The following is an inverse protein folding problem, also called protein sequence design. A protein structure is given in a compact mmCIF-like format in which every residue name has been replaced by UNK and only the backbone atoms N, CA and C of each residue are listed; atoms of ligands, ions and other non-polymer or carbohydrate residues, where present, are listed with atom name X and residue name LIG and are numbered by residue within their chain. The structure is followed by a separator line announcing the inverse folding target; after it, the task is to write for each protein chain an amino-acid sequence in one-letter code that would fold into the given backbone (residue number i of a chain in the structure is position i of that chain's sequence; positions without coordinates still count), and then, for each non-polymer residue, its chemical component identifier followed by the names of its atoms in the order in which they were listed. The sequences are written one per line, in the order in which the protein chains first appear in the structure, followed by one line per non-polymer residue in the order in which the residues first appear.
data_IF_017225849704
#
_entry.id   IF_017225849704
#
_cell.length_a   1.000
_cell.length_b   1.000
_cell.length_c   1.000
_cell.angle_alpha   90.00
_cell.angle_beta   90.00
_cell.angle_gamma   90.00
#
_symmetry.space_group_name_H-M   'P 1'
#
loop_
_entity.id
_entity.type
_entity.pdbx_description
1 polymer ?
#
# COMPACT_ATOMS: atom_id res chain seq x y z
N UNK A 1 -10.15 -42.85 -58.84
CA UNK A 1 -9.19 -44.07 -58.10
C UNK A 1 -9.92 -44.16 -56.69
N UNK A 2 -10.31 -44.73 -56.41
CA UNK A 2 -10.36 -46.02 -56.24
C UNK A 2 -8.88 -46.20 -55.16
N UNK A 3 -9.38 -46.89 -53.62
CA UNK A 3 -9.55 -47.99 -53.26
C UNK A 3 -10.43 -47.31 -52.00
N UNK A 4 -11.40 -48.02 -51.38
CA UNK A 4 -11.69 -48.96 -50.23
C UNK A 4 -10.95 -49.47 -49.01
N UNK A 5 -11.87 -48.73 -47.76
CA UNK A 5 -11.96 -50.23 -47.11
C UNK A 5 -12.40 -49.58 -45.67
N UNK A 6 -13.21 -49.46 -45.02
CA UNK A 6 -14.43 -51.05 -44.11
C UNK A 6 -13.70 -51.18 -42.44
N UNK A 7 -14.47 -50.88 -41.88
CA UNK A 7 -14.76 -51.82 -39.90
C UNK A 7 -13.79 -51.56 -39.41
N UNK A 8 -14.46 -52.08 -38.32
CA UNK A 8 -14.93 -51.71 -37.24
C UNK A 8 -14.99 -51.72 -35.97
N UNK A 9 -15.70 -51.00 -34.96
CA UNK A 9 -16.67 -51.70 -34.16
C UNK A 9 -15.71 -52.22 -32.95
N UNK A 10 -16.57 -52.24 -31.43
CA UNK A 10 -16.57 -52.56 -30.16
C UNK A 10 -16.48 -51.47 -28.91
N UNK A 11 -17.00 -50.66 -28.33
CA UNK A 11 -17.74 -51.15 -27.00
C UNK A 11 -17.24 -50.85 -26.16
N UNK A 12 -17.82 -50.73 -25.24
CA UNK A 12 -17.90 -50.73 -23.54
C UNK A 12 -17.01 -50.07 -22.53
N UNK A 13 -18.22 -49.33 -22.15
CA UNK A 13 -17.98 -49.03 -20.88
C UNK A 13 -17.38 -48.99 -19.23
N UNK A 14 -17.39 -47.67 -19.10
CA UNK A 14 -17.84 -48.04 -17.09
C UNK A 14 -18.20 -46.70 -16.75
N UNK A 15 -19.39 -46.75 -15.80
CA UNK A 15 -19.97 -45.88 -15.78
C UNK A 15 -19.92 -45.84 -13.89
N UNK A 16 -19.35 -44.45 -13.27
CA UNK A 16 -19.05 -44.62 -12.05
C UNK A 16 -19.67 -43.32 -11.45
N UNK A 17 -20.98 -43.33 -11.09
CA UNK A 17 -21.49 -42.00 -10.38
C UNK A 17 -21.35 -42.38 -8.56
N UNK A 18 -19.86 -41.54 -8.07
CA UNK A 18 -20.96 -41.77 -6.56
C UNK A 18 -21.18 -39.72 -6.34
N UNK A 19 -22.13 -40.24 -5.26
CA UNK A 19 -22.28 -39.10 -4.33
C UNK A 19 -21.91 -39.22 -2.63
N UNK A 20 -21.50 -38.49 -2.20
CA UNK A 20 -21.77 -37.81 -0.90
C UNK A 20 -21.11 -37.07 -0.49
N UNK A 21 -21.91 -35.53 0.26
CA UNK A 21 -21.82 -34.96 1.85
C UNK A 21 -21.00 -34.36 1.61
N UNK A 22 -21.96 -32.68 1.67
CA UNK A 22 -21.77 -31.69 2.34
C UNK A 22 -21.51 -32.18 3.55
N UNK A 23 -21.25 -30.97 4.72
CA UNK A 23 -21.63 -30.47 5.20
C UNK A 23 -21.52 -28.57 5.72
N UNK A 24 -22.59 -27.89 5.99
CA UNK A 24 -22.31 -26.18 6.10
C UNK A 24 -22.53 -26.76 8.21
N UNK A 25 -22.94 -25.65 9.01
CA UNK A 25 -22.67 -23.52 8.20
C UNK A 25 -21.75 -23.64 10.03
N UNK A 26 -21.03 -22.38 9.81
CA UNK A 26 -20.53 -21.44 10.75
C UNK A 26 -19.15 -20.58 10.24
N UNK A 27 -19.05 -19.26 10.25
CA UNK A 27 -19.57 -18.47 10.98
C UNK A 27 -18.67 -17.03 10.84
N UNK A 28 -19.23 -15.94 11.04
CA UNK A 28 -18.30 -14.29 10.23
C UNK A 28 -17.11 -14.42 10.96
N UNK A 29 -15.76 -13.98 9.28
CA UNK A 29 -15.08 -13.21 9.92
C UNK A 29 -14.73 -11.88 8.38
N UNK A 30 -14.94 -11.15 8.67
CA UNK A 30 -14.64 -10.15 8.08
C UNK A 30 -13.53 -10.03 6.39
N UNK A 31 -14.44 -9.45 5.38
CA UNK A 31 -14.26 -9.33 4.43
C UNK A 31 -13.24 -8.15 4.21
N UNK A 32 -12.20 -7.75 3.90
CA UNK A 32 -11.80 -6.61 3.50
C UNK A 32 -12.40 -6.15 2.21
N UNK A 33 -12.48 -4.91 2.34
CA UNK A 33 -13.29 -3.95 1.32
C UNK A 33 -12.20 -4.04 0.02
N UNK A 34 -12.54 -4.10 -1.04
CA UNK A 34 -11.43 -3.81 -2.15
C UNK A 34 -11.48 -2.39 -2.31
N UNK A 35 -10.25 -2.30 -2.35
CA UNK A 35 -9.72 -0.81 -2.63
C UNK A 35 -9.00 -1.40 -4.28
N UNK A 36 -9.85 -1.16 -5.41
CA UNK A 36 -9.28 -0.97 -6.84
C UNK A 36 -10.06 0.91 -7.00
N UNK A 37 -9.47 1.64 -6.46
CA UNK A 37 -9.44 3.17 -7.04
C UNK A 37 -8.00 2.76 -7.50
N UNK A 38 -7.55 2.55 -8.49
CA UNK A 38 -6.20 3.00 -9.05
C UNK A 38 -6.44 3.39 -10.49
N UNK A 39 -6.68 4.64 -10.94
CA UNK A 39 -6.28 5.47 -11.94
C UNK A 39 -7.19 5.20 -13.61
N UNK A 40 -8.34 5.53 -13.61
CA UNK A 40 -8.47 5.79 -14.82
C UNK A 40 -7.92 7.37 -15.55
N UNK A 41 -7.03 7.57 -15.63
CA UNK A 41 -6.24 8.79 -15.75
C UNK A 41 -5.56 9.11 -17.50
N UNK A 42 -7.23 8.67 -18.23
CA UNK A 42 -7.12 9.25 -19.62
C UNK A 42 -8.24 10.12 -19.59
N UNK A 43 -8.30 11.19 -19.26
CA UNK A 43 -9.34 12.53 -18.93
C UNK A 43 -9.01 12.80 -20.29
N UNK A 44 -9.44 12.13 -21.95
CA UNK A 44 -9.45 13.37 -23.26
C UNK A 44 -9.98 14.34 -22.48
N UNK A 45 -9.59 15.89 -22.13
CA UNK A 45 -10.34 16.96 -21.72
C UNK A 45 -10.44 17.13 -23.13
N UNK A 46 -11.84 16.81 -23.52
CA UNK A 46 -13.10 17.64 -24.62
C UNK A 46 -12.93 19.02 -24.95
N UNK A 47 -11.94 19.41 -24.89
CA UNK A 47 -11.20 20.76 -25.21
C UNK A 47 -12.11 20.89 -26.87
N UNK A 48 -13.36 20.91 -26.78
CA UNK A 48 -13.86 21.46 -28.07
C UNK A 48 -12.86 22.60 -29.10
N UNK A 49 -12.82 21.98 -29.95
CA UNK A 49 -11.67 22.54 -30.95
C UNK A 49 -12.84 22.66 -31.93
N UNK A 50 -12.87 24.22 -31.72
CA UNK A 50 -13.85 25.20 -32.72
C UNK A 50 -12.95 25.47 -33.83
N UNK A 51 -13.41 24.84 -34.93
CA UNK A 51 -13.23 25.02 -35.78
C UNK A 51 -13.93 25.65 -36.27
N UNK A 52 -13.85 27.11 -36.24
CA UNK A 52 -14.38 28.20 -37.01
C UNK A 52 -14.72 27.71 -38.82
N UNK A 53 -16.19 27.14 -38.74
CA UNK A 53 -16.68 27.01 -40.11
C UNK A 53 -17.24 28.37 -40.66
N UNK A 54 -16.78 28.60 -41.74
CA UNK A 54 -16.85 29.85 -42.49
C UNK A 54 -18.78 29.88 -42.56
N UNK A 55 -19.21 30.62 -42.43
CA UNK A 55 -20.79 30.73 -42.35
C UNK A 55 -21.06 30.78 -44.23
N UNK A 56 -21.97 29.80 -44.22
CA UNK A 56 -22.78 29.68 -45.64
C UNK A 56 -24.14 29.52 -45.25
N UNK A 57 -25.51 30.17 -45.19
CA UNK A 57 -26.32 30.11 -45.77
C UNK A 57 -27.08 31.31 -45.68
N UNK A 58 -27.33 32.30 -46.82
CA UNK A 58 -28.19 33.19 -47.15
C UNK A 58 -29.73 32.90 -47.32
N UNK A 59 -30.24 32.34 -46.34
CA UNK A 59 -31.82 32.51 -46.27
C UNK A 59 -32.82 33.56 -46.61
N UNK A 60 -32.73 34.41 -47.97
CA UNK A 60 -34.21 35.62 -47.45
C UNK A 60 -35.15 35.18 -46.92
N UNK A 61 -35.64 35.96 -46.06
CA UNK A 61 -37.07 36.13 -45.63
C UNK A 61 -37.35 37.80 -46.43
N UNK A 62 -38.58 37.65 -47.03
CA UNK A 62 -39.19 39.06 -47.65
C UNK A 62 -39.96 39.15 -46.27
N UNK A 63 -40.40 40.36 -45.29
CA UNK A 63 -41.37 41.02 -45.32
C UNK A 63 -41.21 42.57 -45.27
N UNK A 64 -42.34 42.88 -46.58
CA UNK A 64 -42.68 44.44 -46.62
C UNK A 64 -43.51 44.43 -45.06
N UNK A 65 -43.60 45.59 -45.07
CA UNK A 65 -44.26 46.47 -44.60
C UNK A 65 -43.71 47.77 -44.48
N UNK A 66 -44.32 48.76 -45.00
CA UNK A 66 -44.80 50.13 -45.04
C UNK A 66 -45.70 50.67 -43.78
N UNK A 67 -44.66 51.42 -43.32
CA UNK A 67 -45.18 51.95 -42.00
C UNK A 67 -44.07 53.67 -42.19
N UNK A 68 -45.03 54.75 -42.67
CA UNK A 68 -44.89 56.27 -42.55
C UNK A 68 -44.17 57.14 -41.48
N UNK A 69 -43.29 57.86 -42.12
CA UNK A 69 -42.92 59.27 -41.54
C UNK A 69 -43.15 59.00 -39.87
N UNK A 70 -41.70 59.54 -39.53
CA UNK A 70 -41.16 60.66 -38.49
C UNK A 70 -39.67 61.09 -38.25
N UNK A 71 -39.87 62.22 -39.10
CA UNK A 71 -38.74 63.22 -38.66
C UNK A 71 -38.97 63.15 -37.01
N UNK A 72 -37.87 62.67 -36.67
CA UNK A 72 -37.09 63.28 -35.02
C UNK A 72 -35.83 62.95 -34.75
N UNK A 73 -35.03 64.11 -34.51
CA UNK A 73 -34.15 64.14 -33.55
C UNK A 73 -33.14 63.63 -33.53
N UNK A 74 -32.02 64.46 -33.76
CA UNK A 74 -30.67 63.99 -33.58
C UNK A 74 -30.33 64.65 -32.25
N UNK A 75 -30.22 63.00 -31.71
CA UNK A 75 -29.11 63.23 -30.53
C UNK A 75 -28.02 62.48 -30.56
N UNK A 76 -26.84 62.90 -30.73
CA UNK A 76 -25.42 62.79 -30.51
C UNK A 76 -25.92 62.67 -28.72
N UNK A 77 -26.14 61.19 -28.60
CA UNK A 77 -25.67 61.46 -26.67
C UNK A 77 -24.18 61.09 -27.09
N UNK A 78 -23.20 61.70 -26.65
CA UNK A 78 -22.08 62.45 -26.27
C UNK A 78 -22.05 61.11 -25.11
N UNK A 79 -21.31 60.37 -25.15
CA UNK A 79 -20.48 60.14 -23.73
C UNK A 79 -20.92 60.24 -22.35
N UNK A 80 -21.24 59.33 -22.01
CA UNK A 80 -20.73 58.79 -20.26
C UNK A 80 -20.57 57.45 -19.95
N UNK A 81 -19.39 56.78 -20.56
CA UNK A 81 -18.98 55.93 -20.20
C UNK A 81 -19.10 55.62 -18.36
N UNK A 82 -19.59 55.46 -17.85
CA UNK A 82 -19.17 55.41 -16.88
C UNK A 82 -18.46 54.28 -16.76
N UNK A 83 -17.06 54.87 -16.26
CA UNK A 83 -15.51 54.38 -16.08
C UNK A 83 -15.96 53.33 -15.02
N UNK A 84 -16.12 52.43 -14.76
CA UNK A 84 -16.27 51.53 -13.41
C UNK A 84 -14.74 51.69 -12.88
N UNK A 85 -15.13 52.68 -11.98
CA UNK A 85 -13.70 52.33 -10.51
C UNK A 85 -13.75 51.63 -10.38
N UNK A 86 -12.08 50.54 -10.97
CA UNK A 86 -11.88 49.24 -10.46
C UNK A 86 -12.22 49.20 -9.06
N UNK A 87 -13.28 48.38 -8.63
CA UNK A 87 -13.89 47.94 -7.45
C UNK A 87 -12.71 47.67 -6.10
N UNK A 88 -12.91 48.85 -5.33
CA UNK A 88 -11.43 48.55 -4.27
C UNK A 88 -12.04 47.75 -3.79
N UNK A 89 -11.04 46.39 -3.72
CA UNK A 89 -11.03 45.38 -3.29
C UNK A 89 -10.70 45.18 -2.16
N UNK A 90 -10.49 46.08 -1.51
CA UNK A 90 -10.01 45.77 0.03
C UNK A 90 -10.93 46.35 0.69
N UNK A 91 -11.52 46.93 0.41
CA UNK A 91 -12.97 47.24 0.95
C UNK A 91 -14.25 46.74 0.59
N UNK A 92 -14.40 45.08 0.15
CA UNK A 92 -15.13 44.60 -0.57
C UNK A 92 -15.93 44.08 0.63
N UNK A 93 -17.07 43.73 0.48
CA UNK A 93 -17.95 43.03 1.84
C UNK A 93 -17.41 41.70 2.17
N UNK A 94 -16.86 41.34 0.85
CA UNK A 94 -16.38 39.77 1.18
C UNK A 94 -15.15 39.35 1.95
N UNK A 95 -14.02 40.87 1.30
CA UNK A 95 -13.02 40.91 2.07
C UNK A 95 -12.88 41.26 3.89
N UNK A 96 -13.91 42.26 3.98
CA UNK A 96 -14.22 41.74 5.35
C UNK A 96 -15.17 41.38 5.93
N UNK A 97 -15.75 40.64 5.57
CA UNK A 97 -16.13 39.16 5.70
C UNK A 97 -14.89 37.92 6.40
N UNK A 98 -13.76 38.00 5.89
CA UNK A 98 -13.16 36.90 5.55
C UNK A 98 -11.92 37.69 6.67
N UNK A 99 -11.58 38.97 6.71
CA UNK A 99 -11.07 39.56 7.49
C UNK A 99 -11.48 39.35 8.96
N UNK A 100 -13.04 39.18 9.51
CA UNK A 100 -13.45 39.23 10.60
C UNK A 100 -13.58 37.54 11.08
N UNK A 101 -13.77 36.58 10.14
CA UNK A 101 -13.88 34.98 10.16
C UNK A 101 -12.33 34.75 10.47
N UNK A 102 -11.17 35.33 9.92
CA UNK A 102 -9.68 35.27 10.34
C UNK A 102 -9.40 35.64 11.82
N UNK A 103 -9.86 36.67 12.36
CA UNK A 103 -9.70 37.14 13.65
C UNK A 103 -10.58 36.54 14.53
N UNK A 104 -11.49 35.96 14.50
CA UNK A 104 -12.35 35.09 15.18
C UNK A 104 -11.71 33.76 15.32
N UNK A 105 -10.83 33.25 14.69
CA UNK A 105 -9.75 32.12 14.44
C UNK A 105 -10.78 31.08 13.92
N UNK A 106 -11.93 31.72 13.34
CA UNK A 106 -13.06 30.49 12.62
C UNK A 106 -11.97 29.95 11.37
N UNK A 107 -11.28 30.58 10.72
CA UNK A 107 -10.38 30.54 9.56
C UNK A 107 -8.67 30.42 9.78
N UNK A 108 -7.95 29.88 9.13
CA UNK A 108 -6.52 30.05 9.18
C UNK A 108 -5.97 30.72 8.25
N UNK A 109 -4.73 31.83 8.72
CA UNK A 109 -4.35 33.03 7.55
C UNK A 109 -4.17 32.63 6.42
N UNK A 110 -3.64 31.51 6.19
CA UNK A 110 -3.54 30.66 4.78
C UNK A 110 -4.94 30.11 4.32
N UNK A 111 -5.74 30.07 4.57
CA UNK A 111 -6.99 29.39 3.88
C UNK A 111 -7.64 31.08 3.59
N UNK A 112 -8.12 32.22 4.26
CA UNK A 112 -8.21 33.19 4.28
C UNK A 112 -7.52 33.86 2.82
N UNK A 113 -6.34 33.66 3.19
CA UNK A 113 -4.86 34.32 1.96
C UNK A 113 -5.66 33.55 0.31
N UNK A 114 -6.29 32.33 0.55
CA UNK A 114 -6.14 31.51 -0.58
C UNK A 114 -8.07 31.94 -1.07
N UNK A 115 -8.78 32.36 -0.29
CA UNK A 115 -10.41 32.91 -0.85
C UNK A 115 -9.96 34.32 -1.15
N UNK A 116 -8.97 35.00 -0.50
CA UNK A 116 -8.60 36.10 -1.19
C UNK A 116 -8.45 36.54 -2.40
N UNK A 117 -7.31 34.99 -2.93
CA UNK A 117 -6.92 34.93 -4.35
C UNK A 117 -8.03 34.34 -5.21
N UNK A 118 -8.42 33.52 -4.83
CA UNK A 118 -9.98 33.25 -5.74
C UNK A 118 -10.95 34.11 -5.96
N UNK A 119 -11.57 34.91 -4.87
CA UNK A 119 -12.55 36.04 -5.39
C UNK A 119 -11.44 36.96 -6.28
N UNK A 120 -10.39 37.48 -5.89
CA UNK A 120 -9.85 38.32 -7.10
C UNK A 120 -9.87 37.68 -8.41
N UNK A 121 -9.39 36.47 -8.46
CA UNK A 121 -9.42 35.78 -9.87
C UNK A 121 -10.95 35.56 -10.42
N UNK A 122 -12.18 35.92 -9.44
CA UNK A 122 -13.86 35.75 -10.06
C UNK A 122 -13.52 37.21 -10.37
N UNK A 123 -13.23 38.06 -9.72
CA UNK A 123 -13.60 39.30 -10.12
C UNK A 123 -13.01 39.78 -11.52
N UNK A 124 -11.49 39.67 -11.72
CA UNK A 124 -11.02 39.43 -12.80
C UNK A 124 -11.82 38.73 -13.66
N UNK A 125 -12.27 37.79 -13.74
CA UNK A 125 -13.10 36.71 -15.08
C UNK A 125 -14.32 37.54 -15.11
N UNK A 126 -14.86 38.39 -14.13
CA UNK A 126 -15.98 39.16 -14.66
C UNK A 126 -15.90 39.93 -15.37
N UNK A 127 -14.97 40.72 -15.10
CA UNK A 127 -14.31 41.82 -15.84
C UNK A 127 -14.04 41.84 -16.97
N UNK A 128 -12.65 40.96 -17.10
CA UNK A 128 -12.93 40.23 -18.63
C UNK A 128 -14.00 40.03 -19.68
N UNK A 129 -15.47 38.85 -18.93
CA UNK A 129 -16.21 39.06 -19.15
C UNK A 129 -17.33 40.07 -19.36
N UNK A 130 -17.42 40.71 -18.93
CA UNK A 130 -17.91 42.60 -18.92
C UNK A 130 -17.66 43.19 -20.04
N UNK A 131 -16.20 43.11 -20.47
CA UNK A 131 -15.45 44.33 -21.02
C UNK A 131 -15.19 43.30 -22.36
N UNK A 132 -15.48 41.70 -22.49
CA UNK A 132 -15.96 40.92 -23.78
C UNK A 132 -17.44 41.45 -24.45
N UNK A 133 -18.41 41.22 -22.99
CA UNK A 133 -19.90 41.55 -23.44
C UNK A 133 -19.93 42.77 -24.20
N UNK A 134 -19.09 44.08 -23.66
CA UNK A 134 -19.31 45.61 -24.38
C UNK A 134 -18.89 45.63 -25.63
N UNK A 135 -17.68 44.80 -25.82
CA UNK A 135 -16.97 44.75 -27.06
C UNK A 135 -17.55 43.90 -28.09
N UNK A 136 -18.22 42.87 -28.21
CA UNK A 136 -18.91 42.19 -29.06
C UNK A 136 -20.28 42.69 -29.59
N UNK A 137 -21.24 43.68 -28.52
CA UNK A 137 -22.05 44.66 -28.74
C UNK A 137 -21.40 46.14 -29.50
N UNK A 138 -20.24 46.37 -29.26
CA UNK A 138 -19.80 47.18 -29.87
C UNK A 138 -19.76 46.74 -31.22
N UNK A 139 -19.18 46.03 -31.66
CA UNK A 139 -18.82 45.17 -32.82
C UNK A 139 -20.16 44.80 -33.87
N UNK A 140 -21.57 43.88 -32.99
CA UNK A 140 -22.35 43.93 -33.54
C UNK A 140 -22.96 45.30 -34.26
N UNK A 141 -23.26 46.43 -33.22
CA UNK A 141 -23.74 47.84 -33.78
C UNK A 141 -23.09 48.26 -34.95
N UNK A 142 -21.90 48.19 -35.32
CA UNK A 142 -21.05 48.26 -36.35
C UNK A 142 -21.05 47.83 -37.43
N UNK A 143 -21.01 46.77 -37.18
CA UNK A 143 -21.47 45.43 -38.31
C UNK A 143 -22.98 46.00 -38.94
N UNK A 144 -23.97 46.13 -37.76
CA UNK A 144 -25.51 46.44 -38.60
C UNK A 144 -25.39 47.43 -39.23
N UNK A 145 -24.15 48.47 -38.95
CA UNK A 145 -24.19 49.77 -39.54
C UNK A 145 -24.06 49.48 -40.69
N UNK A 146 -22.91 48.36 -41.01
CA UNK A 146 -22.25 48.01 -42.40
C UNK A 146 -22.87 47.43 -43.40
N UNK A 147 -23.54 46.21 -42.50
CA UNK A 147 -24.88 45.73 -43.51
C UNK A 147 -26.02 46.56 -43.82
N UNK A 148 -26.08 47.66 -43.39
CA UNK A 148 -27.35 48.26 -43.54
C UNK A 148 -26.93 49.65 -44.68
N UNK A 149 -25.81 49.68 -44.85
CA UNK A 149 -24.68 50.52 -45.65
C UNK A 149 -24.28 49.48 -47.00
N UNK A 150 -24.60 48.56 -47.05
CA UNK A 150 -23.91 47.28 -47.91
C UNK A 150 -25.17 46.95 -48.97
N UNK A 151 -26.21 47.24 -47.88
CA UNK A 151 -27.96 46.79 -48.41
C UNK A 151 -28.46 48.20 -49.02
N UNK A 152 -28.03 49.45 -49.01
CA UNK A 152 -28.52 50.47 -49.68
C UNK A 152 -27.42 50.87 -50.96
N UNK A 153 -26.26 50.55 -51.05
CA UNK A 153 -25.57 50.57 -52.34
C UNK A 153 -26.11 49.29 -52.97
N UNK A 154 -25.97 48.00 -52.54
CA UNK A 154 -26.59 47.23 -53.46
C UNK A 154 -28.03 47.54 -54.47
N UNK A 155 -28.98 48.26 -53.22
CA UNK A 155 -30.26 48.33 -53.75
C UNK A 155 -30.16 49.29 -54.87
N UNK A 156 -29.10 50.41 -54.66
CA UNK A 156 -28.62 51.30 -55.70
C UNK A 156 -28.42 50.76 -56.73
N UNK A 157 -27.56 49.61 -57.06
CA UNK A 157 -26.66 49.22 -58.20
C UNK A 157 -27.91 47.97 -58.59
N UNK A 158 -29.39 47.28 -57.85
CA UNK A 158 -30.36 47.40 -58.86
C UNK A 158 -30.97 47.86 -59.38
N UNK A 159 -31.18 49.70 -59.52
CA UNK A 159 -30.83 50.58 -60.14
C UNK A 159 -30.27 51.24 -61.57
N UNK A 160 -29.06 50.15 -61.11
CA UNK A 160 -28.40 50.41 -62.53
C UNK A 160 -29.17 50.13 -63.67
N UNK A 161 -28.53 50.66 -65.12
CA UNK A 161 -29.76 51.40 -65.68
C UNK A 161 -30.06 50.17 -66.35
N UNK A 162 -31.27 49.93 -66.22
CA UNK A 162 -32.23 48.43 -66.68
C UNK A 162 -32.24 48.63 -68.20
N UNK A 163 -31.38 49.50 -68.75
CA UNK A 163 -31.83 49.96 -69.90
C UNK A 163 -30.50 49.97 -71.52
N UNK A 164 -29.54 48.85 -71.18
CA UNK A 164 -28.86 48.78 -72.25
C UNK A 164 -28.67 47.22 -72.27
N UNK A 165 -29.56 46.47 -73.27
CA UNK A 165 -29.88 44.87 -73.68
C UNK A 165 -29.31 44.80 -75.02
N UNK A 166 -27.89 46.13 -75.14
CA UNK A 166 -27.04 45.65 -76.49
C UNK A 166 -25.72 44.37 -76.51
N UNK A 167 -25.26 43.93 -77.17
CA UNK A 167 -24.42 43.21 -77.51
C UNK A 167 -23.59 43.41 -76.60
N UNK A 168 -23.02 44.89 -75.97
CA UNK A 168 -21.82 45.18 -75.39
C UNK A 168 -22.03 44.68 -73.89
N UNK A 169 -23.58 44.84 -73.53
CA UNK A 169 -23.82 44.63 -72.37
C UNK A 169 -24.01 43.28 -71.71
N UNK A 170 -24.69 42.61 -72.60
CA UNK A 170 -24.22 41.03 -72.56
C UNK A 170 -23.22 40.44 -72.55
N UNK A 171 -21.98 41.39 -73.09
CA UNK A 171 -20.64 40.48 -73.28
C UNK A 171 -19.70 40.78 -71.81
N UNK A 172 -20.18 42.53 -71.69
CA UNK A 172 -19.97 42.82 -69.95
C UNK A 172 -20.23 41.57 -68.70
N UNK A 173 -21.54 41.57 -68.84
CA UNK A 173 -22.68 41.13 -67.85
C UNK A 173 -21.56 39.57 -68.46
N UNK A 174 -20.90 38.62 -69.13
CA UNK A 174 -20.34 37.58 -69.27
C UNK A 174 -18.68 37.65 -68.95
N UNK A 175 -18.45 38.69 -69.14
CA UNK A 175 -17.46 39.17 -68.48
C UNK A 175 -17.41 39.35 -66.79
N UNK A 176 -18.31 39.88 -66.35
CA UNK A 176 -18.33 40.22 -64.59
C UNK A 176 -18.49 38.70 -64.36
N UNK A 177 -19.45 37.80 -65.11
CA UNK A 177 -19.34 36.37 -64.41
C UNK A 177 -18.40 35.38 -64.58
N UNK A 178 -17.60 35.61 -65.51
CA UNK A 178 -16.37 34.92 -66.03
C UNK A 178 -15.29 35.23 -65.28
N UNK A 179 -15.24 36.18 -64.54
CA UNK A 179 -14.04 37.17 -63.34
C UNK A 179 -14.78 37.13 -61.94
N UNK A 180 -16.30 36.79 -61.72
CA UNK A 180 -16.34 36.49 -60.53
C UNK A 180 -16.02 34.71 -59.86
N UNK A 181 -16.39 34.30 -61.42
CA UNK A 181 -16.14 32.34 -61.11
C UNK A 181 -14.66 32.15 -61.06
N UNK A 182 -13.69 33.25 -61.86
CA UNK A 182 -12.24 32.71 -61.81
C UNK A 182 -12.02 33.12 -60.13
N UNK A 183 -12.34 34.37 -59.76
CA UNK A 183 -11.88 34.84 -58.12
C UNK A 183 -12.30 33.94 -57.33
N UNK A 184 -13.72 32.98 -57.29
CA UNK A 184 -14.16 31.81 -56.60
C UNK A 184 -13.39 30.72 -56.62
N UNK A 185 -12.36 30.47 -57.82
CA UNK A 185 -11.99 29.23 -58.10
C UNK A 185 -10.67 29.54 -57.30
N UNK A 186 -9.79 30.50 -57.37
CA UNK A 186 -8.91 31.62 -57.08
C UNK A 186 -8.92 31.09 -55.07
N UNK A 187 -9.50 31.70 -54.73
CA UNK A 187 -9.85 31.77 -53.37
C UNK A 187 -10.21 30.36 -52.99
N UNK A 188 -10.66 29.17 -53.66
CA UNK A 188 -10.67 27.84 -53.59
C UNK A 188 -9.40 26.84 -53.69
N UNK A 189 -8.71 27.29 -54.73
CA UNK A 189 -7.82 26.70 -54.66
C UNK A 189 -6.61 27.68 -53.33
N UNK A 190 -6.28 28.55 -52.66
CA UNK A 190 -6.11 29.07 -51.72
C UNK A 190 -6.18 28.03 -50.43
N UNK A 191 -7.37 28.30 -50.26
CA UNK A 191 -8.24 27.50 -49.04
C UNK A 191 -7.99 26.08 -49.16
N UNK A 192 -7.80 25.51 -50.36
CA UNK A 192 -7.14 23.92 -50.29
C UNK A 192 -6.12 23.61 -50.08
N UNK A 193 -5.08 24.33 -50.82
CA UNK A 193 -3.79 25.03 -50.43
C UNK A 193 -3.57 24.97 -49.01
N UNK A 194 -4.38 25.82 -48.50
CA UNK A 194 -4.15 25.80 -46.88
C UNK A 194 -4.29 24.94 -45.88
N UNK A 195 -5.52 24.27 -46.48
CA UNK A 195 -5.91 22.81 -45.72
C UNK A 195 -5.16 21.66 -45.69
N UNK A 196 -5.31 21.41 -47.20
CA UNK A 196 -3.31 20.53 -47.37
C UNK A 196 -2.60 20.57 -46.82
N UNK A 197 -1.83 21.67 -46.86
CA UNK A 197 -0.71 22.09 -45.71
C UNK A 197 -1.00 21.81 -44.22
N UNK A 198 -2.17 22.20 -43.60
CA UNK A 198 -2.55 21.38 -41.98
C UNK A 198 -2.61 20.61 -42.06
N UNK A 199 -3.16 19.58 -42.80
CA UNK A 199 -3.01 18.17 -42.65
C UNK A 199 -1.80 17.74 -42.98
N UNK A 200 -0.97 18.01 -43.74
CA UNK A 200 0.50 17.35 -44.39
C UNK A 200 1.33 17.47 -42.38
N UNK A 201 0.95 18.81 -42.15
CA UNK A 201 1.40 18.90 -40.77
C UNK A 201 0.91 18.56 -39.54
N UNK A 202 -0.18 18.45 -39.91
CA UNK A 202 -0.92 16.83 -38.67
C UNK A 202 -0.65 15.73 -38.81
N UNK A 203 -0.40 15.40 -40.04
CA UNK A 203 -0.02 14.02 -40.44
C UNK A 203 1.89 13.64 -40.50
N UNK A 204 2.55 14.52 -40.06
CA UNK A 204 3.94 14.77 -39.48
C UNK A 204 3.59 14.54 -38.14
N UNK A 205 2.60 15.59 -37.22
CA UNK A 205 2.87 14.96 -36.46
C UNK A 205 2.30 13.67 -35.31
N UNK A 206 1.37 13.38 -36.18
CA UNK A 206 1.33 12.06 -35.62
C UNK A 206 1.97 10.66 -35.80
N UNK A 207 2.70 11.01 -37.11
CA UNK A 207 3.75 10.37 -37.37
C UNK A 207 5.22 10.26 -36.64
N UNK A 208 5.41 11.27 -35.50
CA UNK A 208 6.59 11.57 -34.65
C UNK A 208 6.19 11.21 -33.60
N UNK A 209 4.67 11.42 -32.98
CA UNK A 209 4.24 10.99 -31.77
C UNK A 209 3.91 8.87 -31.93
N UNK A 210 3.61 8.47 -33.15
CA UNK A 210 3.56 6.95 -33.84
C UNK A 210 5.09 6.53 -33.10
N UNK A 211 6.15 7.47 -33.52
CA UNK A 211 7.56 7.02 -33.65
C UNK A 211 8.23 6.66 -32.11
N UNK A 212 7.31 7.30 -31.45
CA UNK A 212 7.52 7.85 -29.77
C UNK A 212 6.66 6.58 -28.84
N UNK A 213 6.28 5.86 -29.63
CA UNK A 213 5.27 4.51 -29.13
C UNK A 213 6.75 3.10 -29.22
N UNK A 214 6.76 2.56 -28.23
CA UNK A 214 7.58 1.18 -28.13
C UNK A 214 7.33 0.67 -29.18
N UNK A 215 7.94 -0.31 -29.77
CA UNK A 215 7.72 -1.32 -30.66
C UNK A 215 7.60 -2.28 -30.15
N UNK A 216 6.43 -3.29 -30.90
CA UNK A 216 6.37 -4.72 -30.80
C UNK A 216 7.05 -5.42 -30.25
N UNK A 217 8.84 -5.37 -30.90
CA UNK A 217 9.49 -6.20 -30.08
C UNK A 217 10.00 -5.77 -28.53
N UNK A 218 10.24 -4.13 -28.20
CA UNK A 218 10.11 -3.74 -27.30
C UNK A 218 9.21 -4.33 -25.74
N UNK A 219 8.10 -4.41 -26.25
CA UNK A 219 6.92 -4.71 -25.58
C UNK A 219 7.37 -6.58 -25.31
N UNK A 220 7.23 -7.03 -26.08
CA UNK A 220 8.02 -8.37 -26.23
C UNK A 220 9.23 -8.60 -25.05
N UNK A 221 10.69 -7.95 -25.51
CA UNK A 221 11.81 -8.10 -24.74
C UNK A 221 11.21 -7.50 -23.50
N UNK A 222 10.60 -6.46 -22.88
CA UNK A 222 9.92 -6.56 -21.63
C UNK A 222 8.85 -7.49 -20.83
N UNK A 223 8.21 -7.67 -21.92
CA UNK A 223 7.69 -9.45 -21.39
C UNK A 223 8.51 -10.23 -21.14
N UNK A 224 9.75 -11.04 -21.85
CA UNK A 224 10.68 -12.00 -21.57
C UNK A 224 11.31 -11.59 -20.37
N UNK A 225 11.74 -10.29 -19.99
CA UNK A 225 12.27 -10.06 -18.69
C UNK A 225 11.57 -10.00 -17.65
N UNK A 226 10.08 -9.52 -17.53
CA UNK A 226 9.10 -9.70 -16.96
C UNK A 226 9.19 -11.53 -16.40
N UNK A 227 8.46 -12.33 -17.53
CA UNK A 227 8.29 -13.56 -17.41
C UNK A 227 10.00 -14.69 -16.65
N UNK A 228 11.09 -14.07 -16.85
CA UNK A 228 12.36 -14.43 -16.64
C UNK A 228 12.15 -14.13 -14.68
N UNK A 229 12.12 -12.47 -14.32
CA UNK A 229 11.95 -12.32 -13.21
C UNK A 229 10.47 -12.85 -12.58
N UNK A 230 9.68 -13.27 -12.89
CA UNK A 230 8.66 -13.46 -12.27
C UNK A 230 9.31 -15.21 -11.71
N UNK A 231 9.80 -16.09 -12.92
CA UNK A 231 10.59 -17.25 -12.11
C UNK A 231 11.38 -17.48 -11.66
N UNK A 232 12.26 -16.40 -12.10
CA UNK A 232 13.54 -16.15 -10.43
C UNK A 232 12.60 -15.99 -9.16
N UNK A 233 11.76 -15.10 -9.05
CA UNK A 233 10.92 -15.02 -7.53
C UNK A 233 10.36 -16.61 -6.95
N UNK A 234 9.76 -17.03 -8.29
CA UNK A 234 9.09 -17.84 -7.71
C UNK A 234 9.63 -19.52 -7.35
N UNK A 235 11.34 -19.98 -8.02
CA UNK A 235 12.05 -20.70 -7.61
C UNK A 235 12.81 -20.05 -6.42
N UNK A 236 12.88 -18.85 -5.89
CA UNK A 236 13.39 -18.48 -4.51
C UNK A 236 12.46 -18.46 -3.52
N UNK A 237 10.66 -18.39 -3.46
CA UNK A 237 9.72 -18.63 -2.70
C UNK A 237 10.11 -19.89 -2.74
N UNK A 238 10.05 -20.87 -3.33
CA UNK A 238 9.86 -22.31 -3.25
C UNK A 238 11.34 -22.92 -1.97
N UNK A 239 12.52 -22.23 -2.71
CA UNK A 239 13.67 -22.53 -2.13
C UNK A 239 13.44 -22.02 -0.50
N UNK A 240 12.70 -21.14 -0.48
CA UNK A 240 12.63 -20.16 0.99
C UNK A 240 11.94 -21.01 1.79
N UNK A 241 10.99 -21.68 1.38
CA UNK A 241 9.13 -22.36 1.51
C UNK A 241 10.23 -23.65 2.50
N UNK A 242 11.39 -24.29 1.66
CA UNK A 242 11.88 -25.58 2.20
C UNK A 242 12.79 -25.32 2.76
N UNK A 243 13.70 -24.77 2.97
CA UNK A 243 14.47 -23.46 4.24
C UNK A 243 13.36 -23.59 5.56
N UNK A 244 12.32 -23.49 5.33
CA UNK A 244 11.60 -23.06 6.35
C UNK A 244 11.34 -24.16 6.89
N UNK A 245 10.70 -25.16 6.62
CA UNK A 245 10.35 -26.43 6.49
C UNK A 245 11.40 -27.13 7.20
N UNK A 246 12.53 -27.39 6.67
CA UNK A 246 13.49 -27.51 7.13
C UNK A 246 14.20 -27.35 8.80
N UNK A 247 14.10 -25.84 8.85
CA UNK A 247 14.17 -25.31 10.10
C UNK A 247 13.46 -25.46 10.93
N UNK A 248 12.22 -25.62 10.79
CA UNK A 248 11.03 -25.78 11.96
C UNK A 248 10.68 -27.35 12.31
N UNK A 249 11.34 -28.29 11.31
CA UNK A 249 11.73 -29.59 11.81
C UNK A 249 13.38 -30.01 12.71
N UNK A 250 14.51 -29.00 12.42
CA UNK A 250 15.22 -28.82 13.13
C UNK A 250 15.13 -28.46 14.52
N UNK A 251 14.04 -27.59 14.44
CA UNK A 251 13.73 -26.60 15.87
C UNK A 251 13.39 -27.67 17.04
N UNK A 252 12.30 -28.92 16.38
CA UNK A 252 11.20 -29.91 16.73
C UNK A 252 12.51 -30.73 17.01
N UNK A 253 13.25 -31.71 16.51
CA UNK A 253 14.13 -32.64 16.95
C UNK A 253 15.14 -31.77 17.88
N UNK A 254 15.44 -30.27 17.84
CA UNK A 254 16.28 -29.95 19.17
C UNK A 254 15.50 -29.53 20.60
N UNK A 255 14.36 -29.50 20.46
CA UNK A 255 13.70 -29.34 21.37
C UNK A 255 13.44 -30.86 21.62
N UNK A 256 12.80 -31.59 21.19
CA UNK A 256 12.91 -33.02 21.59
C UNK A 256 14.55 -33.74 22.42
N UNK A 257 15.23 -33.36 22.24
CA UNK A 257 16.81 -33.60 22.43
C UNK A 257 16.94 -32.82 23.74
N UNK A 258 16.54 -31.56 23.74
CA UNK A 258 16.60 -30.67 25.11
C UNK A 258 15.65 -31.25 26.04
N UNK A 259 14.88 -31.77 25.45
CA UNK A 259 13.50 -32.30 26.82
C UNK A 259 14.32 -33.50 27.41
N UNK A 260 14.37 -33.94 26.30
CA UNK A 260 15.60 -35.91 26.49
C UNK A 260 16.38 -35.31 27.62
N UNK A 261 17.32 -34.51 27.95
CA UNK A 261 18.95 -33.83 28.21
C UNK A 261 18.33 -33.22 29.64
N UNK A 262 16.77 -32.34 29.92
CA UNK A 262 16.67 -32.39 30.71
C UNK A 262 16.09 -33.09 32.00
N UNK A 263 15.15 -34.14 31.42
CA UNK A 263 14.87 -35.15 31.85
C UNK A 263 15.82 -35.85 32.82
N UNK A 264 16.50 -36.49 31.95
CA UNK A 264 17.99 -37.26 32.35
C UNK A 264 18.94 -36.25 33.46
N UNK A 265 18.78 -35.03 33.28
CA UNK A 265 19.48 -34.01 34.49
C UNK A 265 18.63 -34.24 35.79
N UNK A 266 17.50 -33.67 35.53
CA UNK A 266 16.62 -34.18 36.77
C UNK A 266 16.88 -35.70 37.29
N UNK A 267 16.57 -36.70 36.66
CA UNK A 267 16.95 -38.31 37.22
C UNK A 267 18.34 -37.90 38.29
N UNK A 268 19.60 -37.65 37.55
CA UNK A 268 20.78 -37.61 38.27
C UNK A 268 21.10 -36.26 38.72
N UNK A 269 20.32 -35.45 38.85
CA UNK A 269 19.96 -34.65 40.48
C UNK A 269 18.97 -35.24 41.48
N UNK A 270 18.20 -36.12 41.29
CA UNK A 270 17.42 -37.19 42.63
C UNK A 270 18.65 -37.78 42.68
N UNK A 271 19.32 -38.89 41.72
CA UNK A 271 20.00 -39.89 42.48
C UNK A 271 21.04 -39.17 43.58
N UNK A 272 21.97 -37.82 42.65
CA UNK A 272 22.42 -37.30 43.64
C UNK A 272 22.42 -36.49 44.77
N UNK A 273 20.75 -36.45 45.10
CA UNK A 273 20.41 -36.17 46.28
C UNK A 273 20.25 -37.79 47.56
N UNK A 274 20.09 -38.17 46.53
CA UNK A 274 20.19 -39.79 47.62
C UNK A 274 21.32 -40.41 48.21
N UNK A 275 21.95 -40.14 46.95
CA UNK A 275 23.46 -40.57 47.40
C UNK A 275 24.09 -39.80 48.84
N UNK A 276 23.74 -38.05 48.28
CA UNK A 276 24.12 -37.44 49.44
C UNK A 276 23.48 -38.10 51.03
N UNK A 277 22.15 -37.62 50.99
CA UNK A 277 21.48 -38.50 52.52
C UNK A 277 21.94 -39.49 52.46
N UNK A 278 22.87 -40.67 52.00
CA UNK A 278 23.29 -41.40 52.19
C UNK A 278 24.59 -41.10 52.54
N UNK A 279 25.92 -40.06 52.27
CA UNK A 279 26.64 -39.96 52.90
C UNK A 279 26.83 -39.31 54.56
N UNK A 280 25.56 -38.35 53.73
CA UNK A 280 25.01 -38.18 55.39
C UNK A 280 24.84 -38.82 56.45
N UNK A 281 24.26 -39.81 56.40
CA UNK A 281 23.99 -40.79 57.46
C UNK A 281 25.05 -41.53 57.78
N UNK A 282 26.48 -42.04 57.00
CA UNK A 282 27.37 -42.78 57.10
C UNK A 282 28.47 -41.87 57.61
N UNK A 283 28.43 -40.69 56.77
CA UNK A 283 29.38 -39.49 57.88
C UNK A 283 29.81 -39.57 59.65
N UNK A 284 28.64 -39.66 59.94
CA UNK A 284 28.53 -39.45 61.67
C UNK A 284 28.78 -40.91 62.24
N UNK A 285 29.16 -42.19 61.76
CA UNK A 285 28.78 -43.15 62.20
C UNK A 285 30.53 -43.66 62.66
N UNK A 286 31.79 -42.83 62.27
CA UNK A 286 32.82 -42.79 62.74
C UNK A 286 32.69 -42.47 64.19
N UNK A 287 32.15 -41.18 64.14
CA UNK A 287 32.72 -40.05 65.36
C UNK A 287 31.80 -40.96 66.79
N UNK A 288 30.52 -41.91 65.89
CA UNK A 288 30.02 -42.65 66.85
C UNK A 288 30.97 -43.54 67.39
N UNK A 289 31.39 -44.73 66.62
CA UNK A 289 32.50 -45.87 67.12
C UNK A 289 33.92 -45.31 67.92
N UNK A 290 34.24 -44.48 67.15
CA UNK A 290 35.18 -43.49 68.49
C UNK A 290 35.00 -43.62 69.33
N UNK A 291 33.83 -42.92 70.24
CA UNK A 291 33.10 -42.51 71.38
C UNK A 291 33.18 -43.96 71.59
N UNK A 292 32.43 -45.32 71.59
CA UNK A 292 32.32 -46.45 72.18
C UNK A 292 33.61 -46.77 72.27
N UNK A 293 34.38 -46.93 71.07
CA UNK A 293 36.21 -47.34 71.97
C UNK A 293 36.21 -47.01 73.07
N UNK A 294 36.29 -45.29 73.17
CA UNK A 294 36.56 -44.72 74.71
C UNK A 294 35.99 -45.34 75.50
N UNK A 295 34.71 -45.53 75.50
CA UNK A 295 33.58 -46.28 76.54
C UNK A 295 34.33 -47.85 77.07
N UNK A 296 34.80 -48.66 75.83
CA UNK A 296 35.06 -49.59 76.15
C UNK A 296 36.82 -49.49 76.69
N UNK A 297 37.73 -48.57 75.93
CA UNK A 297 38.83 -48.52 76.52
C UNK A 297 38.71 -47.98 78.57
N UNK A 298 37.80 -47.13 78.57
CA UNK A 298 37.61 -47.00 79.86
C UNK A 298 37.08 -48.41 80.65
N UNK A 299 36.56 -49.09 80.17
CA UNK A 299 35.79 -50.43 81.02
C UNK A 299 36.85 -51.37 81.00
N UNK A 300 37.68 -51.30 80.04
CA UNK A 300 38.67 -52.54 80.09
C UNK A 300 40.18 -51.93 81.17
N UNK A 301 39.77 -51.09 81.46
CA UNK A 301 41.12 -50.32 82.42
C UNK A 301 40.10 -50.79 83.78
N UNK A 302 38.93 -50.63 83.97
CA UNK A 302 38.78 -50.91 85.03
C UNK A 302 39.10 -52.39 85.36
N UNK A 303 38.34 -52.97 84.79
CA UNK A 303 38.44 -54.74 84.77
C UNK A 303 40.18 -55.13 84.73
N UNK A 304 40.59 -54.54 84.36
CA UNK A 304 42.40 -55.15 84.68
C UNK A 304 42.76 -54.55 86.22
N UNK A 305 42.42 -53.34 86.21
CA UNK A 305 42.70 -53.51 87.91
C UNK A 305 41.78 -54.12 88.87
N UNK A 306 40.87 -54.05 88.48
CA UNK A 306 40.22 -55.52 89.50
C UNK A 306 40.45 -56.89 89.24
N UNK A 307 40.82 -57.25 88.28
CA UNK A 307 41.58 -58.43 87.79
C UNK A 307 43.12 -58.20 88.95
N UNK A 308 43.94 -57.63 88.62
CA UNK A 308 45.32 -57.16 89.55
C UNK A 308 45.08 -57.00 90.59
N UNK A 309 43.76 -56.43 91.21
CA UNK A 309 44.01 -56.36 92.45
C UNK A 309 43.03 -57.74 93.45
N UNK A 310 42.22 -58.76 92.66
CA UNK A 310 41.86 -59.95 92.61
C UNK A 310 43.26 -60.90 92.49
N UNK A 311 44.11 -60.68 91.86
CA UNK A 311 45.44 -61.46 91.69
C UNK A 311 46.13 -61.49 92.97
N UNK A 312 45.99 -60.03 93.57
CA UNK A 312 47.11 -59.69 94.58
C UNK A 312 46.12 -60.42 95.73
N UNK A 313 45.24 -60.24 96.22
CA UNK A 313 44.35 -60.78 97.31
C UNK A 313 44.14 -62.98 96.99
N UNK A 314 44.49 -63.06 96.19
CA UNK A 314 44.88 -64.50 95.67
C UNK A 314 46.33 -64.44 96.26
N UNK A 315 47.44 -64.06 95.65
CA UNK A 315 48.29 -64.75 95.91
C UNK A 315 48.48 -64.00 97.55
N UNK A 316 48.24 -63.34 98.57
CA UNK A 316 47.86 -62.74 99.84
C UNK A 316 47.59 -64.31 100.06
N UNK A 317 46.58 -64.64 99.64
CA UNK A 317 45.38 -65.57 100.79
C UNK A 317 46.18 -67.20 100.02
N UNK A 318 47.25 -67.13 98.70
CA UNK A 318 48.00 -68.33 98.86
C UNK A 318 49.63 -68.60 99.81
N UNK A 319 49.57 -67.25 100.07
CA UNK A 319 50.79 -67.19 101.03
C UNK A 319 50.66 -67.57 102.62
N UNK A 320 49.16 -67.09 103.12
CA UNK A 320 48.47 -67.43 104.03
C UNK A 320 48.18 -68.83 104.07
N UNK A 321 47.48 -69.34 103.29
CA UNK A 321 47.30 -70.97 103.19
C UNK A 321 48.90 -71.73 103.30
N UNK A 322 50.04 -71.57 102.89
CA UNK A 322 51.40 -72.06 103.03
C UNK A 322 51.24 -71.82 104.42
N UNK A 323 51.48 -70.49 104.92
CA UNK A 323 51.80 -70.55 106.53
C UNK A 323 51.00 -71.22 107.64
N UNK A 324 50.06 -71.59 107.18
CA UNK A 324 49.07 -72.22 107.88
C UNK A 324 48.81 -73.94 107.66
N UNK A 325 49.12 -74.45 106.30
CA UNK A 325 49.39 -75.81 106.16
C UNK A 325 51.09 -75.92 106.89
N UNK A 326 52.09 -74.83 107.03
CA UNK A 326 53.28 -74.99 107.67
C UNK A 326 53.16 -75.05 109.49
N UNK A 327 51.86 -74.38 109.84
CA UNK A 327 51.56 -74.30 111.64
C UNK A 327 50.99 -75.37 111.57
N UNK A 328 49.91 -76.36 110.46
CA UNK A 328 49.14 -77.30 110.37
C UNK A 328 50.42 -78.40 110.64
N UNK A 329 51.80 -78.61 109.92
CA UNK A 329 52.60 -79.67 110.01
C UNK A 329 53.24 -79.52 111.21
N UNK A 330 53.54 -78.23 111.87
CA UNK A 330 53.96 -77.89 113.24
C UNK A 330 53.33 -78.72 114.41
N UNK A 331 51.74 -78.26 114.31
CA UNK A 331 51.29 -78.94 115.30
C UNK A 331 50.64 -80.63 115.15
N UNK A 332 50.85 -80.97 114.09
CA UNK A 332 51.04 -82.36 113.38
C UNK A 332 52.16 -82.85 114.14
N UNK A 333 53.20 -82.41 114.38
CA UNK A 333 54.50 -82.55 114.93
C UNK A 333 54.71 -82.48 115.99
N UNK A 334 53.81 -81.54 116.73
CA UNK A 334 53.45 -81.38 118.33
C UNK A 334 53.05 -82.19 119.08
N UNK A 335 51.86 -82.47 118.18
CA UNK A 335 50.81 -83.94 118.59
C UNK A 335 51.34 -85.05 118.16
N UNK A 336 52.94 -85.10 117.76
CA UNK A 336 53.06 -86.78 117.52
C UNK A 336 53.83 -86.37 118.93
N UNK A 337 54.44 -85.38 119.34
CA UNK A 337 55.70 -85.43 120.40
C UNK A 337 55.05 -85.62 121.71
N UNK A 338 53.62 -84.79 122.04
CA UNK A 338 52.59 -85.10 123.21
C UNK A 338 52.18 -86.73 123.55
N UNK A 339 52.18 -87.18 122.23
CA UNK A 339 51.69 -88.76 122.39
C UNK A 339 52.92 -90.07 123.01
N UNK A 340 53.98 -89.08 123.64
CA UNK A 340 55.36 -89.82 123.85
C UNK A 340 55.23 -89.57 125.52
#
# INVERSE_FOLDING_TARGET
MSEKNSNELIEDDDVIEDQTKTPSPLEDMDSPQNDSEINSEFGLDKRSILIATPFSNVASRNDNQATTDDEESMREDEEDEPHIDTYNTKNSPAFISLDNLHRTGAITGAFASSLRMKYLKLCESLDNSRNGENQLLHDSKLNLKTIELQKKELARNVHYPEGFDSNADKLREQLLRAENSLLQIEYRIDSLSFEIRMLVEEKKMFEREYSKLPNLNDYEDKRRNLDKEISAITVDISRKSNENRNLIQSLRELRETNQGERSELNDNKTELTKLKEKLDAVEGVPLQHVKEIDKLAKQKTEVEILLNRANLEFDSLLGEKSSLEKLMIALETENANFNK
#
